data_IF_345765936644
#
_entry.id   IF_345765936644
#
_cell.length_a   1.000
_cell.length_b   1.000
_cell.length_c   1.000
_cell.angle_alpha   90.00
_cell.angle_beta   90.00
_cell.angle_gamma   90.00
#
_symmetry.space_group_name_H-M   'P 1'
#
loop_
_entity.id
_entity.type
_entity.pdbx_description
1 polymer ?
#
# COMPACT_ATOMS: atom_id res chain seq x y z
N UNK A 1 -1.73 -16.71 -28.97
CA UNK A 1 -3.32 -15.56 -27.75
C UNK A 1 -2.48 -15.27 -26.32
N UNK A 2 -1.06 -15.04 -26.13
CA UNK A 2 -0.94 -14.93 -24.85
C UNK A 2 -0.05 -13.04 -24.78
N UNK A 3 0.48 -12.62 -26.40
CA UNK A 3 0.93 -11.83 -26.45
C UNK A 3 -0.16 -10.21 -25.89
N UNK A 4 -1.57 -10.27 -25.96
CA UNK A 4 -1.95 -9.34 -25.73
C UNK A 4 -2.46 -9.05 -24.17
N UNK A 5 -2.61 -10.69 -22.91
CA UNK A 5 -2.43 -10.56 -21.79
C UNK A 5 -1.30 -10.26 -21.54
N UNK A 6 -0.33 -10.43 -21.99
CA UNK A 6 1.16 -9.89 -21.48
C UNK A 6 1.70 -7.83 -21.53
N UNK A 7 1.24 -8.17 -22.71
CA UNK A 7 1.17 -6.61 -22.87
C UNK A 7 0.09 -5.45 -21.94
N UNK A 8 -0.82 -6.31 -21.53
CA UNK A 8 -1.89 -5.22 -20.73
C UNK A 8 -1.08 -5.61 -19.42
N UNK A 9 -0.73 -6.65 -18.73
CA UNK A 9 0.14 -7.14 -17.40
C UNK A 9 0.96 -6.11 -17.08
N UNK A 10 1.67 -5.99 -18.39
CA UNK A 10 2.95 -4.85 -18.51
C UNK A 10 2.12 -3.31 -17.87
N UNK A 11 1.59 -2.96 -19.02
CA UNK A 11 1.28 -1.43 -18.72
C UNK A 11 0.55 -1.35 -17.15
N UNK A 12 -0.38 -2.56 -16.59
CA UNK A 12 -0.69 -2.40 -15.20
C UNK A 12 0.22 -2.84 -14.01
N UNK A 13 1.48 -3.24 -14.30
CA UNK A 13 2.11 -3.64 -13.55
C UNK A 13 3.06 -2.71 -13.40
N UNK A 14 3.15 -1.51 -14.29
CA UNK A 14 4.19 -0.20 -14.20
C UNK A 14 3.14 0.76 -12.99
N UNK A 15 2.37 0.80 -13.14
CA UNK A 15 1.46 1.08 -11.83
C UNK A 15 1.31 0.68 -10.66
N UNK A 16 1.11 -1.03 -10.28
CA UNK A 16 1.41 -1.26 -9.32
C UNK A 16 2.77 -1.28 -8.54
N UNK A 17 3.60 -1.39 -9.25
CA UNK A 17 5.09 -1.30 -8.69
C UNK A 17 5.01 -0.28 -8.00
N UNK A 18 4.56 1.16 -8.24
CA UNK A 18 4.92 2.35 -7.50
C UNK A 18 4.12 2.24 -5.87
N UNK A 19 3.02 1.01 -6.38
CA UNK A 19 2.26 1.69 -4.83
C UNK A 19 2.46 0.52 -3.69
N UNK A 20 3.10 -0.92 -4.77
CA UNK A 20 3.68 -2.27 -4.33
C UNK A 20 3.99 -1.84 -2.85
N UNK A 21 5.08 -1.49 -2.89
CA UNK A 21 5.70 -1.53 -1.31
C UNK A 21 5.00 -1.07 -0.07
N UNK A 22 3.94 0.08 -0.45
CA UNK A 22 2.51 0.33 0.32
C UNK A 22 1.82 -0.63 0.88
N UNK A 23 0.97 -1.36 0.11
CA UNK A 23 0.52 -2.55 -0.22
C UNK A 23 1.10 -3.88 0.58
N UNK A 24 2.29 -3.87 0.19
CA UNK A 24 3.39 -5.29 1.02
C UNK A 24 3.49 -4.65 2.90
N UNK A 25 3.45 -3.51 3.04
CA UNK A 25 3.43 -2.92 4.28
C UNK A 25 2.28 -3.24 4.86
N UNK A 26 0.87 -3.02 4.12
CA UNK A 26 -0.72 -3.07 4.92
C UNK A 26 -0.52 -4.29 5.19
N UNK A 27 -0.71 -5.08 3.87
CA UNK A 27 -1.11 -6.51 3.93
C UNK A 27 -0.48 -7.58 4.75
N UNK A 28 1.29 -7.63 4.75
CA UNK A 28 2.01 -8.71 4.69
C UNK A 28 2.48 -8.04 6.74
N UNK A 29 3.15 -6.70 6.37
CA UNK A 29 3.15 -6.03 8.01
C UNK A 29 2.56 -5.81 8.86
N UNK A 30 1.33 -5.13 8.51
CA UNK A 30 0.30 -4.59 9.51
C UNK A 30 -1.09 -5.24 9.45
N UNK A 31 -1.39 -6.71 8.67
CA UNK A 31 -2.55 -7.66 8.67
C UNK A 31 -3.20 -6.97 8.63
N UNK A 32 -3.71 -5.70 7.24
CA UNK A 32 -4.55 -5.55 6.68
C UNK A 32 -5.99 -6.21 6.36
N UNK A 33 -6.59 -6.83 7.01
CA UNK A 33 -7.97 -7.53 6.28
C UNK A 33 -9.27 -6.00 6.27
N UNK A 34 -9.91 -6.62 5.32
CA UNK A 34 -11.24 -5.73 5.27
C UNK A 34 -12.19 -6.57 5.35
N UNK A 35 -12.55 -7.09 6.59
CA UNK A 35 -14.05 -7.98 6.31
C UNK A 35 -14.98 -7.67 7.21
N UNK A 36 -15.55 -5.91 7.29
CA UNK A 36 -16.16 -5.34 7.88
C UNK A 36 -17.80 -5.33 7.47
N UNK A 37 -18.72 -5.19 8.26
CA UNK A 37 -19.94 -5.06 7.65
C UNK A 37 -20.04 -3.78 7.26
N UNK A 38 -20.20 -3.30 6.03
CA UNK A 38 -20.85 -1.96 5.15
C UNK A 38 -19.58 -1.07 5.19
N UNK A 39 -19.23 -0.34 4.23
CA UNK A 39 -18.64 0.55 3.33
C UNK A 39 -18.34 1.75 4.12
N UNK A 40 -18.69 2.40 5.09
CA UNK A 40 -17.93 3.09 5.95
C UNK A 40 -17.38 3.06 6.90
N UNK A 41 -17.76 1.75 7.55
CA UNK A 41 -16.30 0.90 8.20
C UNK A 41 -15.29 0.37 7.67
N UNK A 42 -15.36 0.06 6.53
CA UNK A 42 -14.59 -0.08 5.66
C UNK A 42 -13.15 0.90 5.36
N UNK A 43 -13.57 2.19 4.87
CA UNK A 43 -13.29 3.06 4.77
C UNK A 43 -12.34 3.61 6.14
N UNK A 44 -12.99 3.68 7.14
CA UNK A 44 -12.49 3.97 8.13
C UNK A 44 -10.91 2.91 8.61
N UNK A 45 -11.22 2.04 8.46
CA UNK A 45 -10.13 0.85 8.72
C UNK A 45 -8.79 1.08 7.51
N UNK A 46 -9.28 1.65 6.70
CA UNK A 46 -8.17 1.87 5.47
C UNK A 46 -7.92 3.10 5.59
N UNK A 47 -8.63 4.16 6.09
CA UNK A 47 -7.81 5.28 6.42
C UNK A 47 -6.79 5.30 7.73
N UNK A 48 -7.33 4.41 8.94
CA UNK A 48 -6.48 4.46 10.25
C UNK A 48 -5.57 3.59 9.76
N UNK A 49 -5.12 2.96 8.99
CA UNK A 49 -4.32 2.00 8.38
C UNK A 49 -3.29 2.79 7.54
N UNK A 50 -3.49 3.32 6.65
CA UNK A 50 -2.71 4.30 5.81
C UNK A 50 -2.24 5.40 6.40
N UNK A 51 -2.96 6.08 7.79
CA UNK A 51 -2.08 6.76 8.53
C UNK A 51 -0.88 6.48 9.32
N UNK A 52 -1.12 4.85 10.21
CA UNK A 52 -0.55 5.01 10.86
C UNK A 52 0.57 4.18 9.92
N UNK A 53 0.70 3.78 8.48
CA UNK A 53 2.04 4.12 7.72
C UNK A 53 3.15 5.40 7.41
N UNK A 54 1.89 6.70 7.11
CA UNK A 54 2.45 7.27 6.73
C UNK A 54 3.48 8.04 7.96
N UNK A 55 2.88 7.64 8.98
CA UNK A 55 3.47 8.01 10.41
C UNK A 55 5.32 7.42 10.62
N UNK A 56 4.91 5.89 10.51
CA UNK A 56 5.84 5.26 10.25
C UNK A 56 6.94 5.71 9.27
N UNK A 57 6.54 6.06 7.97
CA UNK A 57 6.75 6.61 6.76
C UNK A 57 8.01 7.91 7.14
N UNK A 58 7.01 8.74 7.87
CA UNK A 58 7.40 10.07 8.42
C UNK A 58 8.89 9.59 9.00
N UNK A 59 8.90 8.75 10.36
CA UNK A 59 9.45 8.78 11.46
C UNK A 59 11.09 7.77 10.51
N UNK A 60 10.87 7.21 9.41
CA UNK A 60 12.06 6.69 8.78
C UNK A 60 12.81 7.93 7.85
N UNK A 61 12.21 8.49 7.29
CA UNK A 61 13.14 9.96 7.04
C UNK A 61 13.56 11.12 7.98
N UNK A 62 12.77 10.92 9.21
CA UNK A 62 13.45 11.98 10.62
C UNK A 62 14.89 11.53 10.66
N UNK A 63 14.79 9.96 10.73
CA UNK A 63 15.94 9.08 11.14
C UNK A 63 16.88 9.58 10.45
N UNK A 64 16.76 9.69 8.92
CA UNK A 64 17.78 9.19 7.81
C UNK A 64 18.63 10.82 7.67
N UNK A 65 17.55 12.05 7.88
CA UNK A 65 17.76 13.01 7.73
C UNK A 65 18.76 13.65 9.33
N UNK A 66 18.70 13.26 10.05
CA UNK A 66 19.41 13.61 11.82
C UNK A 66 20.50 12.13 11.44
N UNK A 67 21.01 11.34 10.74
CA UNK A 67 22.06 10.72 10.49
C UNK A 67 23.06 11.32 9.61
N UNK A 68 22.67 12.62 9.58
CA UNK A 68 23.67 13.40 8.70
C UNK A 68 24.44 14.12 9.10
#
# INVERSE_FOLDING_TARGET
>A
MLGQTVCANRSASKIRAKVERVFAELKYRMGLAIQTIGIKRAQTRIGLVNLVYNMKRLRFWKKRATDV
#
